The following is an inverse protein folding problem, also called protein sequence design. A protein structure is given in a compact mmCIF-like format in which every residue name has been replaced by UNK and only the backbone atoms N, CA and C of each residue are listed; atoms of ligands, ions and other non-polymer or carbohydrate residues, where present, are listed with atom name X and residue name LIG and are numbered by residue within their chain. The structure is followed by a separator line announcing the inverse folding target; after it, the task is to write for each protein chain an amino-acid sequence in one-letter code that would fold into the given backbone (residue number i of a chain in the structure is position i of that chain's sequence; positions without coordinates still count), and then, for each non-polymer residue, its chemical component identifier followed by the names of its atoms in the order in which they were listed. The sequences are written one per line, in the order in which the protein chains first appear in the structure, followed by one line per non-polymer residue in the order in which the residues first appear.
data_IF_940500368621
#
_entry.id   IF_940500368621
#
_cell.length_a   1.000
_cell.length_b   1.000
_cell.length_c   1.000
_cell.angle_alpha   90.00
_cell.angle_beta   90.00
_cell.angle_gamma   90.00
#
_symmetry.space_group_name_H-M   'P 1'
#
loop_
_entity.id
_entity.type
_entity.pdbx_description
1 polymer ?
#
# COMPACT_ATOMS: atom_id res chain seq x y z
N UNK A 1 -39.25 7.26 -15.92
CA UNK A 1 -39.53 7.64 -17.39
C UNK A 1 -40.49 8.36 -17.78
N UNK A 2 -41.15 9.40 -16.71
CA UNK A 2 -42.08 10.30 -16.96
C UNK A 2 -41.21 12.10 -16.92
N UNK A 3 -40.07 11.93 -17.18
CA UNK A 3 -39.26 13.19 -17.55
C UNK A 3 -38.71 13.60 -18.20
N UNK A 4 -38.75 12.34 -19.48
CA UNK A 4 -38.29 12.09 -20.26
C UNK A 4 -39.44 12.67 -22.07
N UNK A 5 -40.69 12.39 -21.69
CA UNK A 5 -41.66 12.79 -22.37
C UNK A 5 -42.05 14.04 -22.36
N UNK A 6 -41.89 14.80 -21.84
CA UNK A 6 -42.14 16.22 -21.12
C UNK A 6 -40.76 17.10 -21.92
N UNK A 7 -39.61 17.07 -22.19
CA UNK A 7 -38.89 17.54 -22.62
C UNK A 7 -38.86 17.49 -24.53
N UNK A 8 -39.65 16.42 -24.73
CA UNK A 8 -40.05 15.84 -26.37
C UNK A 8 -41.47 16.93 -26.70
N UNK A 9 -42.09 17.41 -25.62
CA UNK A 9 -43.11 18.42 -25.66
C UNK A 9 -43.27 19.98 -25.79
N UNK A 10 -41.60 19.93 -25.06
CA UNK A 10 -41.45 21.28 -24.76
C UNK A 10 -40.34 21.84 -26.10
N UNK A 11 -39.65 21.25 -26.72
CA UNK A 11 -39.20 21.27 -28.05
C UNK A 11 -39.99 21.42 -28.88
N UNK A 12 -40.95 20.87 -29.21
CA UNK A 12 -42.13 21.07 -30.32
C UNK A 12 -42.84 22.57 -30.77
N UNK A 13 -42.83 22.74 -29.57
CA UNK A 13 -43.61 24.65 -29.39
C UNK A 13 -42.77 25.54 -29.61
N UNK A 14 -41.71 25.21 -29.46
CA UNK A 14 -40.74 26.39 -29.40
C UNK A 14 -39.62 26.33 -31.10
N UNK A 15 -39.84 25.53 -31.81
CA UNK A 15 -39.09 25.32 -32.57
C UNK A 15 -40.19 25.75 -34.50
N UNK A 16 -41.77 26.27 -33.88
CA UNK A 16 -42.29 26.59 -35.24
C UNK A 16 -43.26 27.94 -34.96
N UNK A 17 -42.78 29.00 -35.20
CA UNK A 17 -43.15 30.43 -35.53
C UNK A 17 -44.14 30.36 -36.98
N UNK A 18 -45.22 29.76 -36.68
CA UNK A 18 -45.89 30.26 -38.10
C UNK A 18 -46.04 31.44 -38.58
N UNK A 19 -46.17 31.62 -40.06
CA UNK A 19 -45.62 32.66 -40.81
C UNK A 19 -44.58 33.03 -41.32
N UNK A 20 -43.97 31.84 -42.34
CA UNK A 20 -43.27 32.07 -43.37
C UNK A 20 -43.63 31.61 -44.65
N UNK A 21 -43.69 32.50 -45.90
CA UNK A 21 -44.22 32.36 -47.45
C UNK A 21 -43.32 30.98 -48.08
N UNK A 22 -43.90 30.55 -48.91
CA UNK A 22 -42.80 29.34 -49.45
C UNK A 22 -41.61 29.94 -50.59
N UNK A 23 -40.52 30.31 -49.94
CA UNK A 23 -39.72 30.27 -50.76
C UNK A 23 -39.29 29.36 -50.84
N UNK A 24 -39.12 28.83 -52.04
CA UNK A 24 -38.59 28.00 -52.39
C UNK A 24 -36.85 27.22 -52.06
N UNK A 25 -36.52 26.64 -51.35
CA UNK A 25 -35.51 26.47 -50.30
C UNK A 25 -34.88 25.39 -51.50
N UNK A 26 -33.98 25.49 -52.44
CA UNK A 26 -33.61 24.52 -53.47
C UNK A 26 -32.42 24.15 -52.18
N UNK A 27 -32.69 23.26 -51.43
CA UNK A 27 -31.95 22.64 -50.44
C UNK A 27 -30.58 21.85 -50.96
N UNK A 28 -29.65 22.72 -50.85
CA UNK A 28 -28.17 21.66 -51.42
C UNK A 28 -28.10 20.56 -51.16
N UNK A 29 -28.02 19.38 -52.09
CA UNK A 29 -27.76 17.88 -51.56
C UNK A 29 -26.20 18.00 -50.76
N UNK A 30 -25.31 19.10 -50.53
CA UNK A 30 -24.62 18.65 -49.44
C UNK A 30 -24.74 19.22 -48.56
N UNK A 31 -25.76 19.76 -47.70
CA UNK A 31 -26.59 19.88 -46.57
C UNK A 31 -26.66 18.91 -45.97
N UNK A 32 -27.80 18.49 -46.89
CA UNK A 32 -28.76 16.57 -46.22
C UNK A 32 -27.37 15.84 -46.01
N UNK A 33 -26.37 15.57 -46.75
CA UNK A 33 -25.26 14.70 -46.51
C UNK A 33 -24.51 15.02 -45.36
N UNK A 34 -24.01 16.54 -45.20
CA UNK A 34 -23.11 16.39 -43.59
C UNK A 34 -23.90 16.32 -42.64
N UNK A 35 -25.61 16.64 -42.77
CA UNK A 35 -26.44 16.62 -41.50
C UNK A 35 -26.46 14.90 -41.37
N UNK A 36 -26.55 13.91 -42.51
CA UNK A 36 -26.75 12.60 -41.82
C UNK A 36 -25.04 12.28 -41.56
N UNK A 37 -23.94 12.88 -41.66
CA UNK A 37 -22.79 12.42 -41.55
C UNK A 37 -23.01 12.93 -40.13
N UNK A 38 -23.13 14.07 -39.89
CA UNK A 38 -22.96 14.18 -38.44
C UNK A 38 -23.69 13.38 -37.22
N UNK A 39 -25.06 12.78 -38.02
CA UNK A 39 -25.84 11.96 -36.78
C UNK A 39 -25.25 10.45 -36.80
N UNK A 40 -24.50 10.17 -38.21
CA UNK A 40 -24.13 8.93 -38.00
C UNK A 40 -22.77 9.35 -37.15
N UNK A 41 -22.37 10.05 -36.83
CA UNK A 41 -21.07 10.25 -35.80
C UNK A 41 -21.66 10.38 -34.26
N UNK A 42 -22.73 10.82 -34.04
CA UNK A 42 -23.27 11.17 -32.73
C UNK A 42 -23.97 9.61 -32.31
N UNK A 43 -24.38 8.97 -33.65
CA UNK A 43 -24.67 7.34 -33.11
C UNK A 43 -23.90 7.05 -32.82
N UNK A 44 -22.28 6.99 -33.13
CA UNK A 44 -21.31 6.08 -33.25
C UNK A 44 -20.85 6.91 -31.81
N UNK A 45 -20.58 7.59 -31.38
CA UNK A 45 -20.46 8.26 -29.85
C UNK A 45 -21.54 7.76 -28.92
N UNK A 46 -22.82 7.54 -29.10
CA UNK A 46 -23.57 7.20 -28.15
C UNK A 46 -23.37 5.91 -28.01
N UNK A 47 -23.29 4.89 -29.12
CA UNK A 47 -22.75 3.69 -29.04
C UNK A 47 -21.91 3.17 -28.58
N UNK A 48 -20.61 4.37 -28.63
CA UNK A 48 -19.35 3.83 -28.00
C UNK A 48 -19.95 4.32 -25.98
N UNK A 49 -20.14 5.51 -26.02
CA UNK A 49 -20.30 5.94 -24.56
C UNK A 49 -21.48 4.68 -23.79
N UNK A 50 -22.20 3.74 -24.83
CA UNK A 50 -23.42 3.08 -24.15
C UNK A 50 -22.53 2.07 -24.29
N UNK A 51 -22.00 1.59 -24.51
CA UNK A 51 -20.82 0.27 -24.92
C UNK A 51 -19.76 0.43 -23.21
N UNK A 52 -19.19 1.87 -23.83
CA UNK A 52 -18.38 1.84 -22.52
C UNK A 52 -19.00 2.32 -21.04
N UNK A 53 -20.54 2.44 -20.94
CA UNK A 53 -20.88 2.58 -19.46
C UNK A 53 -21.51 0.82 -19.20
N UNK A 54 -21.79 -0.23 -20.23
CA UNK A 54 -22.25 -1.20 -19.96
C UNK A 54 -20.78 -2.09 -19.46
N UNK A 55 -19.41 -1.90 -20.22
CA UNK A 55 -18.51 -2.77 -19.95
C UNK A 55 -17.79 -2.36 -18.37
N UNK A 56 -18.55 -0.97 -17.95
CA UNK A 56 -17.96 -0.54 -16.86
C UNK A 56 -18.86 -1.06 -15.54
N UNK A 57 -20.08 -1.23 -15.83
CA UNK A 57 -21.28 -2.02 -15.44
C UNK A 57 -20.49 -3.45 -14.61
N UNK A 58 -20.02 -4.29 -16.21
CA UNK A 58 -19.57 -5.91 -16.08
C UNK A 58 -18.35 -5.85 -15.43
N UNK A 59 -17.42 -4.97 -14.97
CA UNK A 59 -16.40 -4.51 -14.09
C UNK A 59 -16.43 -4.77 -12.59
N UNK A 60 -18.19 -4.53 -11.95
CA UNK A 60 -18.20 -4.13 -10.83
C UNK A 60 -18.42 -5.33 -10.10
N UNK A 61 -18.11 -5.35 -8.92
CA UNK A 61 -17.98 -6.73 -7.83
C UNK A 61 -19.70 -6.82 -7.91
N UNK A 62 -19.84 -8.29 -7.70
CA UNK A 62 -21.42 -9.19 -7.50
C UNK A 62 -20.47 -9.77 -6.16
N UNK A 63 -22.13 -8.74 -5.33
CA UNK A 63 -22.50 -9.41 -3.84
C UNK A 63 -23.23 -10.27 -3.99
N UNK A 64 -24.10 -10.67 -4.99
CA UNK A 64 -25.11 -11.93 -4.86
C UNK A 64 -24.79 -13.06 -5.87
N UNK A 65 -25.33 -14.02 -5.38
CA UNK A 65 -25.49 -15.47 -6.44
C UNK A 65 -24.17 -16.28 -5.63
N UNK A 66 -24.07 -17.26 -6.56
CA UNK A 66 -23.30 -18.62 -6.14
C UNK A 66 -22.03 -18.57 -6.83
N UNK A 67 -21.20 -18.91 -6.28
CA UNK A 67 -19.76 -19.37 -6.55
C UNK A 67 -19.00 -20.37 -6.10
N UNK A 68 -18.68 -20.98 -7.43
CA UNK A 68 -17.74 -22.17 -7.26
C UNK A 68 -15.94 -21.93 -6.95
N UNK A 69 -15.82 -21.79 -5.83
CA UNK A 69 -14.29 -21.89 -5.11
C UNK A 69 -13.54 -22.78 -4.57
N UNK A 70 -12.52 -23.46 -5.66
CA UNK A 70 -11.86 -24.44 -6.10
C UNK A 70 -11.66 -24.86 -4.52
N UNK A 71 -11.83 -26.07 -3.78
CA UNK A 71 -10.94 -26.36 -2.26
C UNK A 71 -11.57 -25.82 -1.04
N UNK A 72 -12.73 -25.31 -1.62
CA UNK A 72 -13.74 -25.10 -0.74
C UNK A 72 -13.99 -26.17 -0.05
N UNK A 73 -14.38 -26.53 1.60
CA UNK A 73 -14.40 -28.40 1.10
C UNK A 73 -16.37 -28.12 1.84
N UNK A 74 -16.32 -26.73 2.42
CA UNK A 74 -18.22 -26.64 2.95
C UNK A 74 -18.96 -25.47 2.01
N UNK A 75 -20.32 -25.46 2.26
CA UNK A 75 -20.71 -24.37 1.84
C UNK A 75 -20.77 -23.36 2.44
N UNK A 76 -20.30 -21.97 2.46
CA UNK A 76 -19.45 -20.82 2.89
C UNK A 76 -20.57 -19.32 2.36
N UNK A 77 -21.52 -19.51 2.95
CA UNK A 77 -22.56 -17.97 3.19
C UNK A 77 -21.75 -16.76 3.26
N UNK A 78 -21.57 -15.45 2.18
CA UNK A 78 -21.18 -14.65 2.51
C UNK A 78 -22.37 -12.98 2.75
N UNK A 79 -22.89 -12.69 3.82
CA UNK A 79 -23.12 -11.70 3.51
C UNK A 79 -22.86 -10.23 3.66
N UNK A 80 -23.15 -9.42 2.64
CA UNK A 80 -23.22 -7.74 2.28
C UNK A 80 -23.74 -6.83 3.52
N UNK A 81 -23.53 -6.32 4.48
CA UNK A 81 -24.38 -5.23 4.71
C UNK A 81 -24.78 -4.32 4.00
N UNK A 82 -25.84 -3.39 4.89
CA UNK A 82 -25.53 -2.35 4.18
C UNK A 82 -24.09 -1.03 3.41
N UNK A 83 -23.18 -1.32 4.54
CA UNK A 83 -22.11 -0.63 3.98
C UNK A 83 -21.01 -1.18 3.03
N UNK A 84 -21.52 -2.53 2.64
CA UNK A 84 -20.76 -3.62 1.89
C UNK A 84 -20.06 -4.40 2.60
N UNK A 85 -19.91 -4.43 3.78
CA UNK A 85 -19.07 -5.19 4.50
C UNK A 85 -19.10 -6.54 4.53
N UNK A 86 -18.38 -8.03 3.94
CA UNK A 86 -18.56 -9.00 4.07
C UNK A 86 -18.79 -9.75 5.73
N UNK A 87 -20.08 -10.38 5.93
CA UNK A 87 -20.26 -11.10 6.76
C UNK A 87 -19.79 -12.92 6.43
N UNK A 88 -18.54 -13.00 6.40
CA UNK A 88 -18.32 -14.94 6.28
C UNK A 88 -18.50 -15.89 7.30
N UNK A 89 -19.63 -16.66 6.99
CA UNK A 89 -20.12 -17.75 7.48
C UNK A 89 -19.55 -19.12 6.87
N UNK A 90 -18.60 -19.52 7.57
CA UNK A 90 -18.04 -20.81 7.24
C UNK A 90 -18.31 -22.10 8.70
N UNK A 91 -17.70 -23.21 7.95
CA UNK A 91 -17.78 -24.52 9.29
C UNK A 91 -16.08 -24.84 9.35
N UNK A 92 -14.90 -24.04 8.72
CA UNK A 92 -14.14 -23.70 9.44
C UNK A 92 -13.06 -22.75 9.26
N UNK A 93 -12.02 -22.56 9.60
CA UNK A 93 -11.25 -21.56 9.51
C UNK A 93 -10.98 -21.54 7.54
N UNK A 94 -10.02 -22.47 7.47
CA UNK A 94 -9.28 -22.26 5.97
C UNK A 94 -10.56 -21.82 4.65
N UNK A 95 -11.77 -22.26 4.98
CA UNK A 95 -13.06 -22.27 4.28
C UNK A 95 -13.06 -20.61 4.35
N UNK A 96 -13.50 -20.42 5.43
CA UNK A 96 -13.48 -18.45 5.62
C UNK A 96 -12.68 -17.94 5.07
N UNK A 97 -11.01 -18.23 5.09
CA UNK A 97 -10.08 -17.52 4.69
C UNK A 97 -10.06 -17.41 3.24
N UNK A 98 -10.26 -18.97 2.67
CA UNK A 98 -10.54 -18.50 1.48
C UNK A 98 -11.70 -17.65 1.02
N UNK A 99 -12.71 -17.38 1.26
CA UNK A 99 -13.62 -16.74 1.24
C UNK A 99 -13.01 -15.50 0.79
N UNK A 100 -12.43 -14.75 2.42
CA UNK A 100 -12.27 -13.95 2.88
C UNK A 100 -11.22 -12.99 1.66
N UNK A 101 -10.22 -14.13 1.38
CA UNK A 101 -9.51 -13.72 0.31
C UNK A 101 -10.05 -13.49 -1.06
N UNK A 102 -10.34 -13.83 -1.77
CA UNK A 102 -11.67 -14.15 -2.97
C UNK A 102 -12.43 -12.79 -2.74
N UNK A 103 -12.80 -12.25 -2.07
CA UNK A 103 -13.76 -10.93 -1.56
C UNK A 103 -12.84 -10.07 -1.58
N UNK A 104 -11.94 -10.10 -0.80
CA UNK A 104 -10.92 -8.78 -0.62
C UNK A 104 -10.07 -8.41 -1.84
N UNK A 105 -9.97 -10.00 -2.62
CA UNK A 105 -9.67 -9.44 -4.47
C UNK A 105 -10.53 -8.99 -5.13
N UNK A 106 -11.68 -9.30 -5.16
CA UNK A 106 -12.93 -8.66 -5.77
C UNK A 106 -13.15 -6.94 -5.60
N UNK A 107 -12.94 -6.57 -3.85
CA UNK A 107 -12.90 -5.34 -3.99
C UNK A 107 -11.86 -4.55 -4.15
N UNK A 108 -10.50 -5.10 -3.99
CA UNK A 108 -9.37 -4.31 -3.97
C UNK A 108 -8.15 -4.91 -4.12
N UNK A 109 -8.53 -5.30 -5.32
CA UNK A 109 -7.42 -6.04 -6.33
C UNK A 109 -6.24 -4.66 -6.91
N UNK A 110 -7.31 -3.73 -7.32
CA UNK A 110 -5.93 -2.74 -7.69
C UNK A 110 -4.76 -2.49 -6.58
N UNK A 111 -5.81 -1.87 -5.28
CA UNK A 111 -4.79 -1.68 -4.30
C UNK A 111 -3.82 -2.18 -4.01
N UNK A 112 -4.23 -3.96 -3.69
CA UNK A 112 -3.33 -5.29 -3.77
C UNK A 112 -2.40 -5.03 -4.48
N UNK A 113 -2.08 -4.64 -5.72
CA UNK A 113 -1.24 -4.43 -6.60
C UNK A 113 -0.67 -3.34 -6.78
N UNK A 114 -0.89 -1.99 -5.97
CA UNK A 114 -0.29 -0.81 -5.53
C UNK A 114 0.72 -1.36 -4.63
N UNK A 115 0.27 -1.93 -3.62
CA UNK A 115 1.09 -2.15 -2.33
C UNK A 115 2.15 -2.78 -2.38
N UNK A 116 1.70 -4.53 -2.96
CA UNK A 116 2.80 -5.16 -3.37
C UNK A 116 4.20 -4.62 -3.70
N UNK A 117 3.94 -3.49 -4.90
CA UNK A 117 4.84 -3.60 -5.53
C UNK A 117 6.01 -2.33 -5.33
N UNK A 118 6.12 -1.76 -4.31
CA UNK A 118 6.34 -0.59 -2.97
C UNK A 118 7.59 -1.57 -2.49
N UNK A 119 7.91 -2.48 -1.46
CA UNK A 119 8.65 -3.17 -0.72
C UNK A 119 9.75 -3.55 -1.80
N UNK A 120 9.26 -3.95 -2.73
CA UNK A 120 10.64 -4.84 -4.33
C UNK A 120 10.42 -3.22 -5.33
N UNK A 121 10.54 -2.06 -5.29
CA UNK A 121 10.99 -1.01 -5.65
C UNK A 121 10.38 -1.07 -7.26
N UNK A 122 8.89 -1.37 -7.28
CA UNK A 122 8.61 -1.84 -8.73
C UNK A 122 7.21 -0.63 -9.39
N UNK A 123 7.52 -0.01 -9.04
CA UNK A 123 6.22 1.05 -9.42
C UNK A 123 6.35 1.37 -10.79
N UNK A 124 7.46 2.41 -10.71
CA UNK A 124 7.82 2.18 -12.27
C UNK A 124 7.66 1.81 -13.37
N UNK A 125 7.52 0.10 -12.99
CA UNK A 125 6.63 -0.35 -14.09
C UNK A 125 5.18 -0.13 -14.24
N UNK A 126 4.65 0.55 -13.66
CA UNK A 126 3.45 1.04 -14.12
C UNK A 126 3.09 2.81 -14.10
N UNK A 127 4.17 3.54 -13.30
CA UNK A 127 3.94 4.89 -13.59
C UNK A 127 5.23 5.26 -14.36
N UNK A 128 5.63 4.78 -14.49
CA UNK A 128 7.51 5.48 -15.22
C UNK A 128 8.29 5.66 -14.76
N UNK A 129 9.39 6.71 -15.12
CA UNK A 129 10.52 7.15 -14.42
C UNK A 129 10.18 8.06 -13.51
N UNK A 130 8.93 8.64 -13.18
CA UNK A 130 8.99 9.66 -12.32
C UNK A 130 8.77 9.10 -11.30
N UNK A 131 8.75 7.37 -10.62
CA UNK A 131 8.63 7.09 -9.73
C UNK A 131 9.59 6.48 -9.36
N UNK A 132 10.83 6.42 -10.17
CA UNK A 132 12.42 5.66 -10.56
C UNK A 132 12.95 5.98 -8.87
N UNK A 133 12.68 7.15 -8.02
CA UNK A 133 13.91 7.52 -7.34
C UNK A 133 13.24 6.84 -5.81
N UNK A 134 11.57 6.83 -5.65
CA UNK A 134 10.95 5.63 -4.73
C UNK A 134 11.74 4.70 -5.05
N UNK A 135 11.31 3.93 -6.60
CA UNK A 135 11.69 2.56 -6.94
C UNK A 135 13.07 2.17 -5.92
N UNK A 136 14.16 3.06 -6.44
CA UNK A 136 15.38 2.87 -5.84
C UNK A 136 15.71 3.00 -4.52
N UNK A 137 15.06 3.31 -3.78
CA UNK A 137 15.05 3.49 -1.67
C UNK A 137 14.47 2.17 -1.58
N UNK A 138 12.93 1.97 -2.51
CA UNK A 138 12.49 0.63 -1.56
C UNK A 138 13.48 -0.72 -1.82
N UNK A 139 13.99 -0.43 -3.09
CA UNK A 139 14.46 -1.37 -3.78
C UNK A 139 16.15 -2.02 -2.82
N UNK A 140 16.33 -0.78 -2.77
CA UNK A 140 17.65 -0.63 -2.00
C UNK A 140 17.97 -0.79 0.00
N UNK A 141 16.90 -0.82 0.18
CA UNK A 141 16.51 -1.09 1.95
C UNK A 141 16.66 -2.23 2.35
N UNK A 142 16.18 -3.33 1.19
CA UNK A 142 16.19 -4.78 2.03
C UNK A 142 14.80 -4.97 1.88
N UNK A 143 13.53 -4.65 2.15
CA UNK A 143 12.28 -5.24 2.57
C UNK A 143 12.19 -6.69 1.64
N UNK A 144 12.45 -6.61 0.72
CA UNK A 144 12.21 -7.58 -0.82
C UNK A 144 12.86 -8.49 -0.21
N UNK A 145 13.93 -8.78 0.56
CA UNK A 145 14.97 -9.52 0.85
C UNK A 145 14.51 -10.18 2.20
N UNK A 146 14.22 -9.67 2.76
CA UNK A 146 14.02 -9.65 4.50
C UNK A 146 12.79 -10.90 4.07
N UNK A 147 11.12 -10.03 3.37
CA UNK A 147 10.59 -10.82 3.28
C UNK A 147 10.67 -12.27 2.45
N UNK A 148 11.50 -12.57 1.42
CA UNK A 148 12.01 -13.85 1.03
C UNK A 148 12.71 -14.89 2.23
N UNK A 149 13.40 -14.23 2.76
CA UNK A 149 14.27 -15.14 4.25
C UNK A 149 12.96 -15.33 5.17
N UNK A 150 11.96 -14.45 5.33
CA UNK A 150 10.80 -14.96 6.42
C UNK A 150 10.15 -15.69 6.04
N UNK A 151 9.63 -15.88 4.72
CA UNK A 151 9.15 -16.92 4.05
C UNK A 151 9.94 -17.91 3.75
N UNK A 152 11.01 -18.41 3.62
CA UNK A 152 11.76 -19.39 3.82
C UNK A 152 12.06 -19.70 4.68
N UNK A 153 11.94 -19.37 6.18
CA UNK A 153 11.84 -19.55 7.64
C UNK A 153 10.73 -20.05 8.22
N UNK A 154 9.27 -20.18 7.38
CA UNK A 154 8.36 -20.22 7.91
C UNK A 154 8.09 -21.51 8.10
N UNK A 155 7.33 -22.10 9.68
CA UNK A 155 6.93 -23.32 9.96
C UNK A 155 5.49 -23.52 8.68
N UNK A 156 6.08 -24.43 8.37
CA UNK A 156 4.59 -24.25 6.97
C UNK A 156 3.52 -25.16 7.91
N UNK A 157 4.08 -26.17 9.12
CA UNK A 157 2.86 -27.19 9.74
C UNK A 157 2.25 -25.95 11.15
N UNK A 158 2.42 -24.26 11.13
CA UNK A 158 1.80 -23.13 11.65
C UNK A 158 0.42 -23.15 10.99
N UNK A 159 -0.72 -22.81 12.20
CA UNK A 159 -2.00 -22.30 11.81
C UNK A 159 -1.70 -20.93 10.78
N UNK A 160 -1.06 -20.21 11.13
CA UNK A 160 -0.88 -18.87 10.77
C UNK A 160 -0.12 -19.38 9.03
N UNK A 161 0.85 -20.38 8.46
CA UNK A 161 1.02 -20.42 7.47
C UNK A 161 -0.12 -21.11 7.02
N UNK A 162 -0.75 -21.80 7.29
CA UNK A 162 -2.03 -23.14 6.46
C UNK A 162 -3.20 -21.72 5.94
N UNK A 163 -3.36 -21.04 7.16
CA UNK A 163 -4.66 -20.07 7.28
C UNK A 163 -4.17 -18.75 6.02
N UNK A 164 -3.09 -18.29 5.87
CA UNK A 164 -2.42 -17.43 4.79
C UNK A 164 -2.51 -18.09 3.37
N UNK A 165 -1.99 -19.42 3.47
CA UNK A 165 -2.47 -19.89 2.24
C UNK A 165 -3.83 -20.18 1.42
N UNK A 166 -4.40 -20.59 2.47
CA UNK A 166 -5.92 -20.58 2.41
C UNK A 166 -6.87 -19.13 1.87
N UNK A 167 -6.32 -18.03 2.18
CA UNK A 167 -6.29 -16.43 1.79
C UNK A 167 -5.58 -16.40 0.48
N UNK A 168 -4.52 -16.71 0.41
CA UNK A 168 -4.03 -16.96 -1.31
C UNK A 168 -4.55 -17.40 -2.04
N UNK A 169 -5.13 -18.45 -2.23
CA UNK A 169 -6.32 -19.39 -2.31
C UNK A 169 -6.63 -18.41 -3.37
N UNK A 170 -7.93 -18.11 -2.44
CA UNK A 170 -9.18 -17.26 -2.43
C UNK A 170 -8.93 -15.90 -3.50
N UNK A 171 -7.76 -14.84 -3.41
CA UNK A 171 -7.30 -14.21 -4.53
C UNK A 171 -6.75 -14.75 -5.39
N UNK A 172 -6.01 -15.83 -5.39
CA UNK A 172 -5.25 -16.31 -6.92
C UNK A 172 -6.56 -16.61 -8.01
N UNK A 173 -7.65 -17.43 -6.61
CA UNK A 173 -8.98 -17.66 -7.60
C UNK A 173 -9.60 -16.31 -8.22
N UNK A 174 -9.77 -14.96 -7.66
CA UNK A 174 -10.19 -14.04 -8.10
C UNK A 174 -9.66 -13.61 -9.04
N UNK A 175 -8.12 -13.37 -9.07
CA UNK A 175 -7.10 -13.08 -10.20
C UNK A 175 -7.54 -14.03 -11.78
N UNK A 176 -7.62 -15.30 -11.38
CA UNK A 176 -7.64 -16.30 -12.53
C UNK A 176 -9.13 -15.96 -13.15
N UNK A 177 -10.19 -15.80 -12.40
CA UNK A 177 -11.63 -16.32 -13.14
C UNK A 177 -12.52 -14.76 -12.96
N UNK A 178 -12.21 -13.78 -12.31
CA UNK A 178 -12.61 -12.51 -11.55
C UNK A 178 -12.75 -11.66 -12.98
N UNK A 179 -13.13 -10.72 -12.60
CA UNK A 179 -13.10 -9.37 -13.73
C UNK A 179 -11.68 -9.01 -13.45
N UNK A 180 -11.21 -8.28 -14.87
CA UNK A 180 -10.26 -7.48 -14.68
C UNK A 180 -10.50 -5.95 -14.23
N UNK A 181 -9.97 -5.35 -13.09
CA UNK A 181 -10.27 -4.12 -12.56
C UNK A 181 -10.21 -3.08 -14.02
N UNK A 182 -10.68 -1.88 -14.16
CA UNK A 182 -10.40 -1.04 -15.12
C UNK A 182 -8.66 -0.21 -14.88
N UNK A 183 -8.37 -0.21 -14.07
CA UNK A 183 -6.88 0.46 -13.75
C UNK A 183 -5.65 -0.70 -14.90
N UNK A 184 -5.98 -1.70 -14.46
CA UNK A 184 -5.02 -2.76 -15.46
C UNK A 184 -4.94 -2.29 -17.08
N UNK A 185 -6.53 -2.15 -17.41
CA UNK A 185 -6.86 -2.26 -18.69
C UNK A 185 -6.18 -1.07 -18.97
N UNK A 186 -5.86 0.24 -18.59
CA UNK A 186 -6.29 1.63 -18.34
C UNK A 186 -4.26 1.62 -18.81
N UNK A 187 -3.54 0.82 -17.83
CA UNK A 187 -2.37 0.95 -17.32
C UNK A 187 -1.92 -0.12 -18.07
N UNK A 188 -2.19 -1.20 -18.94
CA UNK A 188 -1.78 -2.57 -19.91
C UNK A 188 -1.04 -3.22 -19.18
N UNK A 189 -1.58 -3.50 -17.58
CA UNK A 189 -1.53 -4.69 -17.11
C UNK A 189 -2.13 -6.16 -16.93
N UNK A 190 -0.99 -6.82 -16.66
CA UNK A 190 -2.16 -8.04 -16.62
C UNK A 190 -1.92 -8.41 -15.33
N UNK A 191 -3.02 -9.12 -14.92
CA UNK A 191 -3.17 -9.40 -13.55
C UNK A 191 -2.42 -10.91 -12.84
N UNK A 192 -1.28 -10.76 -12.09
CA UNK A 192 -0.48 -12.05 -11.76
C UNK A 192 -0.47 -12.82 -10.03
N UNK A 193 -0.10 -13.78 -9.63
CA UNK A 193 -0.62 -14.66 -8.20
C UNK A 193 0.05 -13.96 -7.51
N UNK A 194 -0.77 -13.55 -6.51
CA UNK A 194 -0.48 -13.47 -5.01
C UNK A 194 0.41 -14.31 -4.26
N UNK A 195 1.70 -14.21 -3.55
CA UNK A 195 2.49 -14.89 -3.09
C UNK A 195 2.49 -14.35 -1.43
N UNK A 196 3.09 -15.55 -0.34
CA UNK A 196 3.21 -14.94 1.27
C UNK A 196 4.33 -13.75 0.84
N UNK A 197 5.42 -13.70 0.07
CA UNK A 197 6.66 -12.82 0.12
C UNK A 197 5.58 -11.46 -0.08
N UNK A 198 4.40 -11.50 -0.79
CA UNK A 198 4.00 -10.03 -1.35
C UNK A 198 2.91 -9.44 -0.10
N UNK A 199 2.73 -10.80 0.71
CA UNK A 199 2.13 -10.46 2.38
C UNK A 199 3.00 -9.73 3.28
N UNK A 200 4.57 -10.60 3.10
CA UNK A 200 5.29 -9.77 3.46
C UNK A 200 5.83 -8.55 3.22
N UNK A 201 5.98 -8.13 1.98
CA UNK A 201 6.09 -6.88 2.02
C UNK A 201 5.41 -6.06 2.04
N UNK A 202 3.81 -6.23 2.04
CA UNK A 202 2.99 -5.46 2.64
C UNK A 202 3.19 -4.79 4.14
N UNK A 203 3.86 -5.69 4.84
CA UNK A 203 3.89 -5.99 5.97
C UNK A 203 5.17 -4.93 6.12
N UNK A 204 5.91 -5.04 5.31
CA UNK A 204 7.44 -4.41 5.53
C UNK A 204 7.04 -2.85 5.56
N UNK A 205 6.60 -2.69 4.39
CA UNK A 205 6.47 -1.56 3.99
C UNK A 205 5.44 -0.64 5.42
N UNK A 206 4.73 -0.99 5.94
CA UNK A 206 4.13 -0.65 6.82
C UNK A 206 4.54 -0.58 7.85
N UNK A 207 5.75 -1.49 8.56
CA UNK A 207 6.58 -1.08 9.11
C UNK A 207 7.15 -0.11 9.48
N UNK A 208 8.20 -0.54 7.58
CA UNK A 208 8.68 1.06 7.31
C UNK A 208 8.00 2.47 7.71
N UNK A 209 6.70 2.63 7.33
CA UNK A 209 5.76 3.53 7.29
C UNK A 209 5.91 4.51 8.67
N UNK A 210 6.14 3.06 9.58
CA UNK A 210 5.88 3.42 11.18
C UNK A 210 7.06 3.92 12.14
N UNK A 211 8.22 3.69 11.09
CA UNK A 211 10.04 3.41 11.85
C UNK A 211 9.75 5.11 11.40
N UNK A 212 9.99 6.10 13.22
CA UNK A 212 10.17 7.27 13.77
C UNK A 212 11.52 7.55 13.05
N UNK A 213 12.52 7.05 13.95
CA UNK A 213 14.01 7.46 13.67
C UNK A 213 14.64 7.83 12.61
N UNK A 214 14.01 6.63 11.61
CA UNK A 214 14.71 7.76 9.75
C UNK A 214 14.36 8.99 9.64
N UNK A 215 13.16 9.91 10.34
CA UNK A 215 12.51 11.12 10.18
C UNK A 215 13.40 12.07 11.03
N UNK A 216 14.03 11.52 12.56
CA UNK A 216 14.15 12.46 13.00
C UNK A 216 15.49 12.22 13.36
N UNK A 217 16.16 11.49 13.64
CA UNK A 217 17.73 11.38 14.21
C UNK A 217 18.91 11.92 12.78
N UNK A 218 18.52 11.98 11.58
CA UNK A 218 19.24 13.06 10.65
C UNK A 218 18.68 14.55 11.07
N UNK A 219 17.58 15.55 11.41
CA UNK A 219 17.08 16.42 11.80
C UNK A 219 17.62 16.92 13.29
N UNK A 220 17.49 15.85 14.11
CA UNK A 220 18.28 16.13 15.47
C UNK A 220 19.70 16.43 15.12
N UNK A 221 20.34 15.31 14.51
CA UNK A 221 21.84 15.42 14.81
C UNK A 221 22.47 16.47 14.05
N UNK A 222 21.19 17.22 12.89
CA UNK A 222 21.58 18.21 12.28
C UNK A 222 21.39 20.00 12.92
N UNK A 223 20.16 19.59 14.05
CA UNK A 223 19.98 20.62 15.15
C UNK A 223 21.50 21.12 15.91
N UNK A 224 21.21 19.48 16.46
CA UNK A 224 22.53 19.59 17.62
C UNK A 224 23.47 20.66 16.71
N UNK A 225 23.92 19.94 15.78
CA UNK A 225 25.36 19.98 15.04
C UNK A 225 25.43 21.32 14.60
N UNK A 226 24.15 21.98 14.47
CA UNK A 226 24.68 23.69 13.74
C UNK A 226 24.57 24.73 15.33
N UNK A 227 23.14 24.09 16.09
CA UNK A 227 23.02 25.32 17.11
C UNK A 227 23.39 24.11 18.46
N UNK A 228 23.64 23.59 18.58
CA UNK A 228 24.30 22.56 20.06
C UNK A 228 22.76 22.05 20.59
N UNK A 229 23.43 21.30 21.49
CA UNK A 229 22.40 20.47 22.55
C UNK A 229 21.76 20.70 23.01
N UNK A 230 21.33 22.14 23.34
CA UNK A 230 20.29 22.83 24.27
C UNK A 230 19.03 22.78 23.59
N UNK A 231 19.24 23.48 22.15
CA UNK A 231 18.19 23.25 21.14
C UNK A 231 17.49 21.78 21.54
N UNK A 232 17.90 20.57 21.34
CA UNK A 232 17.45 19.46 21.50
C UNK A 232 16.61 19.55 22.81
N UNK A 233 16.52 19.95 23.64
CA UNK A 233 15.71 19.58 25.21
C UNK A 233 15.00 20.84 24.49
N UNK A 234 14.79 22.06 24.44
CA UNK A 234 13.69 22.69 24.14
C UNK A 234 12.63 21.70 22.86
N UNK A 235 12.69 20.93 21.97
CA UNK A 235 11.93 20.40 21.26
C UNK A 235 11.55 18.65 22.62
N UNK A 236 12.08 18.88 23.48
CA UNK A 236 11.23 17.76 24.55
C UNK A 236 12.09 16.75 24.19
N UNK A 237 13.40 16.52 23.62
CA UNK A 237 14.33 15.36 23.16
C UNK A 237 15.06 15.13 25.11
N UNK A 238 14.65 14.11 25.23
CA UNK A 238 15.45 14.25 27.02
C UNK A 238 15.84 12.85 27.02
N UNK A 239 17.69 12.73 27.40
CA UNK A 239 18.00 11.42 27.39
C UNK A 239 19.47 11.79 26.85
N UNK A 240 19.68 10.03 27.05
CA UNK A 240 21.72 10.33 26.28
C UNK A 240 22.19 10.65 24.96
N UNK A 241 21.88 12.03 24.61
CA UNK A 241 22.06 12.01 22.66
C UNK A 241 22.79 11.16 21.84
N UNK A 242 23.68 10.62 22.60
CA UNK A 242 24.86 9.55 22.30
C UNK A 242 23.92 8.48 21.36
N UNK A 243 22.58 8.06 22.04
CA UNK A 243 22.38 6.88 21.26
C UNK A 243 21.52 6.85 20.15
N UNK A 244 20.36 7.85 19.56
CA UNK A 244 19.48 8.37 19.04
C UNK A 244 20.16 9.57 17.86
N UNK A 245 21.19 9.67 17.74
CA UNK A 245 22.33 10.51 16.57
C UNK A 245 23.14 9.69 15.63
N UNK A 246 23.21 10.27 14.41
CA UNK A 246 24.13 9.99 13.86
C UNK A 246 25.54 10.70 14.71
N UNK A 247 26.39 9.87 15.00
CA UNK A 247 27.58 10.68 16.39
C UNK A 247 28.65 11.14 14.97
N UNK A 248 28.71 12.59 14.96
CA UNK A 248 29.58 13.48 14.20
C UNK A 248 31.02 13.76 15.36
N UNK A 249 31.69 14.38 14.30
CA UNK A 249 32.98 14.74 14.69
C UNK A 249 32.69 16.20 15.22
N UNK A 250 34.08 16.92 16.31
CA UNK A 250 33.67 17.80 16.66
C UNK A 250 33.38 19.02 16.02
N UNK A 251 33.83 19.16 14.56
CA UNK A 251 33.25 20.02 13.40
C UNK A 251 32.51 19.41 13.01
N UNK A 252 31.53 19.78 12.64
CA UNK A 252 30.25 19.30 11.58
C UNK A 252 30.75 19.90 10.22
N UNK A 253 30.91 18.87 9.50
CA UNK A 253 31.26 19.19 7.96
C UNK A 253 30.18 18.59 6.86
N UNK A 254 28.96 17.79 7.57
CA UNK A 254 28.13 17.51 6.84
C UNK A 254 26.67 17.68 7.20
N UNK A 255 25.95 18.52 6.48
CA UNK A 255 24.40 18.54 6.68
C UNK A 255 23.60 16.71 6.45
N UNK A 256 22.92 16.44 7.01
CA UNK A 256 22.14 15.26 6.94
C UNK A 256 20.87 15.58 7.06
N UNK A 257 20.01 17.10 7.63
CA UNK A 257 18.70 16.90 6.91
C UNK A 257 18.35 16.01 5.86
N UNK A 258 18.74 16.97 4.34
CA UNK A 258 18.46 16.05 3.35
C UNK A 258 18.24 14.82 3.12
N UNK A 259 18.29 13.89 4.02
CA UNK A 259 18.10 12.39 4.73
C UNK A 259 16.27 12.04 4.61
N UNK A 260 16.29 12.92 5.63
CA UNK A 260 14.86 13.24 6.26
C UNK A 260 13.95 13.82 5.40
N UNK A 261 14.59 14.21 4.25
CA UNK A 261 13.88 14.97 2.89
C UNK A 261 13.33 14.17 2.34
N UNK A 262 14.36 13.29 1.95
CA UNK A 262 14.60 12.24 0.67
C UNK A 262 13.55 11.18 1.30
N UNK A 263 13.61 10.93 2.53
CA UNK A 263 13.27 10.10 3.30
C UNK A 263 11.05 9.92 2.88
N UNK A 264 11.05 11.21 3.74
CA UNK A 264 9.41 11.56 3.37
C UNK A 264 8.74 12.00 2.13
N UNK A 265 10.21 12.17 1.21
CA UNK A 265 9.27 12.11 -0.09
C UNK A 265 9.24 10.99 -0.92
N UNK A 266 10.15 9.77 -0.33
CA UNK A 266 10.02 8.58 -1.26
C UNK A 266 8.79 8.01 -0.32
N UNK A 267 8.36 8.27 0.51
CA UNK A 267 7.04 7.74 1.64
C UNK A 267 5.90 8.76 0.81
N UNK A 268 5.63 9.98 0.74
CA UNK A 268 4.59 10.53 -0.11
C UNK A 268 4.39 10.44 -1.51
N UNK A 269 5.29 10.23 -2.03
CA UNK A 269 5.14 9.85 -3.59
C UNK A 269 4.83 8.50 -3.89
N UNK A 270 4.61 7.28 -2.59
CA UNK A 270 3.76 6.66 -3.11
C UNK A 270 2.66 6.03 -3.13
N UNK A 271 1.89 5.27 -3.70
CA UNK A 271 0.57 5.56 -4.55
C UNK A 271 -0.23 4.92 -2.98
N UNK A 272 0.58 4.50 -2.21
CA UNK A 272 -0.56 3.89 -0.71
C UNK A 272 -0.17 4.83 0.39
N UNK A 273 -1.17 5.96 0.80
CA UNK A 273 -0.52 6.46 1.93
C UNK A 273 0.17 5.96 3.36
N UNK A 274 1.13 7.01 3.65
CA UNK A 274 1.53 6.02 5.06
C UNK A 274 1.07 6.33 5.79
N UNK A 275 1.27 5.67 7.40
CA UNK A 275 0.53 5.48 8.28
C UNK A 275 1.16 7.01 9.07
N UNK A 276 0.59 7.79 9.84
CA UNK A 276 1.21 9.00 10.38
C UNK A 276 1.07 8.44 11.43
N UNK A 277 0.29 8.33 12.62
CA UNK A 277 0.16 8.46 13.62
C UNK A 277 -1.20 7.09 13.97
N UNK A 278 -1.96 7.39 16.03
CA UNK A 278 -2.88 6.58 15.91
C UNK A 278 -3.21 7.08 17.87
N UNK A 279 -4.55 6.80 17.82
CA UNK A 279 -4.64 6.93 19.41
C UNK A 279 -5.47 5.92 19.59
N UNK A 280 -5.40 5.90 21.27
CA UNK A 280 -6.31 4.35 21.65
C UNK A 280 -6.76 4.27 22.91
N UNK A 281 -7.65 4.21 23.82
CA UNK A 281 -8.12 4.27 25.06
C UNK A 281 -9.11 3.18 25.14
N UNK A 282 -9.58 2.93 26.47
CA UNK A 282 -9.75 2.07 26.94
C UNK A 282 -10.86 2.30 28.36
N UNK A 283 -12.07 2.83 28.73
CA UNK A 283 -13.38 3.39 29.77
C UNK A 283 -13.25 1.81 30.44
N UNK A 284 -13.09 1.42 31.55
CA UNK A 284 -13.52 0.38 31.95
C UNK A 284 -14.98 0.45 32.27
N UNK A 285 -15.52 -0.22 32.83
CA UNK A 285 -16.79 -0.77 32.72
C UNK A 285 -17.50 0.26 34.35
N UNK A 286 -16.64 0.17 35.37
CA UNK A 286 -17.06 0.96 36.50
C UNK A 286 -17.28 2.45 36.14
N UNK A 287 -16.82 3.27 35.19
CA UNK A 287 -16.93 4.49 34.72
C UNK A 287 -18.14 4.67 33.37
N UNK A 288 -18.77 3.60 33.43
CA UNK A 288 -19.51 3.85 32.32
C UNK A 288 -21.43 3.80 32.22
N UNK A 289 -22.03 4.27 31.57
CA UNK A 289 -23.51 4.17 32.26
C UNK A 289 -24.15 2.98 32.21
N UNK A 290 -23.48 1.94 31.50
CA UNK A 290 -24.39 0.37 30.86
C UNK A 290 -23.66 -0.59 31.56
N UNK A 291 -22.50 -0.26 32.34
CA UNK A 291 -21.07 -0.92 32.82
C UNK A 291 -20.80 -2.11 32.17
N UNK A 292 -20.58 -1.54 30.93
CA UNK A 292 -19.60 -2.02 29.93
C UNK A 292 -18.47 -1.52 29.58
N UNK A 293 -17.33 -1.75 29.00
CA UNK A 293 -16.25 -1.45 28.70
C UNK A 293 -16.27 -0.86 27.39
N UNK A 294 -15.83 0.26 26.60
CA UNK A 294 -15.96 0.61 25.63
C UNK A 294 -14.33 1.24 25.20
N UNK A 295 -14.40 0.62 23.94
CA UNK A 295 -12.47 0.78 23.67
C UNK A 295 -12.66 1.71 22.46
N UNK A 296 -12.05 2.43 22.00
CA UNK A 296 -11.40 3.32 20.73
C UNK A 296 -10.25 2.66 20.53
N UNK A 297 -10.13 3.38 19.03
CA UNK A 297 -9.20 2.89 18.50
C UNK A 297 -8.74 3.77 17.24
N UNK A 298 -8.35 4.99 16.81
CA UNK A 298 -8.17 5.76 15.84
C UNK A 298 -6.75 6.03 14.82
N UNK A 299 -6.57 5.24 13.85
CA UNK A 299 -5.15 5.27 13.28
C UNK A 299 -5.43 5.98 12.60
N UNK A 300 -4.29 6.75 12.47
CA UNK A 300 -4.15 7.94 11.63
C UNK A 300 -3.35 7.86 10.18
N UNK A 301 -4.23 7.42 9.15
CA UNK A 301 -3.30 7.58 7.79
C UNK A 301 -4.41 8.32 6.98
N UNK A 302 -3.73 8.69 5.46
CA UNK A 302 -4.21 9.70 4.94
C UNK A 302 -5.25 9.52 3.97
N UNK A 303 -5.86 10.29 4.07
CA UNK A 303 -7.50 9.59 2.43
C UNK A 303 -7.09 9.15 1.78
N UNK A 304 -7.41 8.11 0.82
CA UNK A 304 -7.38 7.30 -0.40
C UNK A 304 -8.65 6.82 -0.54
N UNK A 305 -8.94 6.64 -1.73
CA UNK A 305 -9.99 5.88 -2.57
C UNK A 305 -9.66 4.83 -3.33
N UNK A 306 -9.49 3.61 -2.88
CA UNK A 306 -9.96 2.82 -1.77
C UNK A 306 -9.99 3.19 -0.67
N UNK A 307 -10.41 3.40 0.76
CA UNK A 307 -9.77 3.54 1.79
C UNK A 307 -8.82 2.27 2.13
N UNK A 308 -7.45 2.78 3.02
CA UNK A 308 -6.65 1.80 3.50
C UNK A 308 -7.07 0.18 4.53
N UNK A 309 -8.56 0.69 5.26
CA UNK A 309 -8.57 -0.56 5.92
C UNK A 309 -9.87 -1.52 4.96
N UNK A 310 -9.89 -2.35 5.24
CA UNK A 310 -11.15 -3.35 4.35
C UNK A 310 -11.63 -3.81 5.83
N UNK A 311 -12.92 -3.66 6.00
CA UNK A 311 -13.37 -4.00 7.35
C UNK A 311 -14.28 -5.97 6.78
N UNK A 312 -14.29 -6.34 7.59
CA UNK A 312 -14.70 -8.03 7.75
C UNK A 312 -14.56 -8.54 8.60
N UNK A 313 -16.14 -9.55 8.95
CA UNK A 313 -16.47 -10.21 10.19
C UNK A 313 -16.36 -11.96 9.77
N UNK A 314 -15.63 -12.47 10.28
CA UNK A 314 -15.27 -14.10 9.99
C UNK A 314 -16.25 -14.76 11.09
N UNK A 315 -16.98 -16.11 10.60
CA UNK A 315 -17.79 -16.58 12.02
C UNK A 315 -17.79 -18.36 11.51
N UNK A 316 -16.96 -19.23 12.47
CA UNK A 316 -16.61 -20.25 12.30
C UNK A 316 -17.41 -20.90 13.62
N UNK A 317 -17.41 -21.99 13.91
CA UNK A 317 -18.05 -22.61 15.28
C UNK A 317 -17.21 -22.30 16.26
N UNK A 318 -15.80 -22.46 16.19
CA UNK A 318 -14.83 -22.34 17.24
C UNK A 318 -13.77 -20.44 17.04
N UNK A 319 -14.02 -19.75 15.80
CA UNK A 319 -13.59 -18.78 15.88
C UNK A 319 -14.74 -17.59 15.61
N UNK A 320 -14.69 -16.28 15.89
CA UNK A 320 -15.18 -15.27 15.48
C UNK A 320 -14.61 -14.25 15.77
N UNK A 321 -14.25 -13.23 14.12
CA UNK A 321 -13.40 -12.14 14.38
C UNK A 321 -13.84 -11.25 13.72
N UNK A 322 -14.54 -10.06 14.18
CA UNK A 322 -14.51 -8.77 13.26
C UNK A 322 -13.47 -8.14 13.49
N UNK A 323 -13.03 -7.39 11.99
CA UNK A 323 -11.94 -6.40 12.17
C UNK A 323 -11.50 -5.87 10.87
N UNK A 324 -10.21 -5.00 10.86
CA UNK A 324 -10.02 -3.89 9.72
C UNK A 324 -8.93 -4.89 9.44
N UNK A 325 -8.73 -5.00 7.94
CA UNK A 325 -7.68 -5.68 7.46
C UNK A 325 -7.23 -4.56 6.29
N UNK A 326 -5.38 -5.06 6.32
CA UNK A 326 -5.00 -4.70 5.28
C UNK A 326 -5.15 -4.99 3.67
N UNK A 327 -5.58 -4.15 2.09
CA UNK A 327 -5.11 -4.94 1.36
C UNK A 327 -4.28 -5.75 1.39
N UNK A 328 -4.44 -7.29 1.16
CA UNK A 328 -3.70 -8.40 0.44
C UNK A 328 -2.67 -8.91 1.89
N UNK A 329 -3.30 -8.55 3.20
CA UNK A 329 -2.96 -9.13 4.67
C UNK A 329 -4.15 -9.94 5.02
N UNK A 330 -3.87 -11.18 5.62
CA UNK A 330 -4.94 -12.26 5.92
C UNK A 330 -5.48 -11.84 7.18
N UNK A 331 -4.70 -11.77 8.33
CA UNK A 331 -5.07 -11.31 9.43
C UNK A 331 -5.49 -9.99 10.00
N UNK A 332 -6.48 -9.44 10.50
CA UNK A 332 -7.04 -7.85 10.70
C UNK A 332 -6.22 -7.09 11.99
N UNK A 333 -5.36 -6.33 11.63
CA UNK A 333 -4.82 -5.36 12.73
C UNK A 333 -5.51 -4.94 13.98
N UNK A 334 -6.64 -4.73 13.62
CA UNK A 334 -7.42 -3.49 14.71
C UNK A 334 -8.86 -4.95 14.85
N UNK A 335 -9.55 -5.31 15.79
CA UNK A 335 -10.45 -6.20 15.74
C UNK A 335 -11.30 -6.68 16.85
N UNK A 336 -12.19 -7.51 17.03
CA UNK A 336 -12.63 -7.41 18.34
C UNK A 336 -13.35 -9.00 18.29
N UNK A 337 -13.82 -9.82 19.00
CA UNK A 337 -14.47 -10.86 19.25
C UNK A 337 -15.41 -10.58 20.65
N UNK A 338 -16.12 -11.76 20.78
CA UNK A 338 -17.40 -11.14 21.67
C UNK A 338 -16.59 -11.20 23.62
N UNK A 339 -14.86 -11.93 23.23
CA UNK A 339 -14.07 -11.86 24.71
C UNK A 339 -13.30 -10.74 25.11
N UNK A 340 -12.78 -10.07 23.53
CA UNK A 340 -11.97 -8.66 23.99
C UNK A 340 -11.95 -8.52 22.45
N UNK A 341 -11.22 -7.54 22.43
CA UNK A 341 -11.22 -6.43 21.38
C UNK A 341 -9.51 -5.62 21.19
N UNK A 342 -8.48 -5.43 20.61
CA UNK A 342 -7.33 -5.56 20.14
C UNK A 342 -7.39 -4.21 19.28
N UNK A 343 -6.48 -3.21 19.34
CA UNK A 343 -6.18 -2.19 18.46
C UNK A 343 -4.77 -1.97 18.58
N UNK A 344 -4.19 -1.08 17.48
CA UNK A 344 -2.44 -1.08 17.41
C UNK A 344 -2.54 0.86 17.36
N UNK A 345 -1.39 1.13 18.42
CA UNK A 345 -0.83 3.07 17.87
C UNK A 345 0.60 2.39 17.56
N UNK A 346 1.01 3.65 17.01
CA UNK A 346 2.20 3.94 16.77
C UNK A 346 3.19 3.52 18.50
N UNK A 347 4.14 3.05 18.08
CA UNK A 347 4.93 3.13 19.56
C UNK A 347 6.40 3.98 18.78
N UNK A 348 6.98 4.88 19.51
CA UNK A 348 7.90 5.88 18.80
C UNK A 348 9.31 5.26 19.25
N UNK A 349 9.49 3.66 18.39
CA UNK A 349 10.58 2.98 19.03
C UNK A 349 11.63 3.58 18.28
N UNK A 350 12.83 3.70 19.12
CA UNK A 350 14.17 4.11 18.27
C UNK A 350 14.63 2.95 17.68
N UNK A 351 14.08 2.40 16.30
CA UNK A 351 14.40 1.10 15.50
C UNK A 351 14.92 0.99 14.53
N UNK A 352 15.84 2.05 14.10
CA UNK A 352 16.73 2.67 12.90
C UNK A 352 17.64 3.95 13.48
N UNK A 353 18.68 3.25 13.28
CA UNK A 353 20.27 3.62 13.60
C UNK A 353 21.09 4.40 12.11
N UNK A 354 21.52 5.12 12.10
CA UNK A 354 22.06 5.73 10.93
C UNK A 354 24.09 5.46 10.83
N UNK A 355 24.97 4.85 10.78
CA UNK A 355 26.08 4.88 11.29
C UNK A 355 27.42 5.08 9.61
N UNK A 356 27.93 5.93 10.23
CA UNK A 356 28.86 6.39 9.27
C UNK A 356 30.25 5.59 9.04
N UNK A 357 30.49 4.82 8.12
CA UNK A 357 30.98 3.86 8.04
C UNK A 357 32.63 4.37 7.33
N UNK A 358 33.67 3.87 8.89
CA UNK A 358 34.94 4.57 8.24
C UNK A 358 36.20 3.75 6.90
N UNK A 359 36.13 3.87 5.93
CA UNK A 359 36.80 3.41 4.50
C UNK A 359 37.56 3.87 4.87
N UNK A 360 38.79 2.81 4.00
CA UNK A 360 40.68 3.21 3.73
C UNK A 360 40.53 3.93 2.35
N UNK A 361 41.60 5.24 2.61
CA UNK A 361 41.63 6.02 1.95
C UNK A 361 41.63 5.48 0.21
N UNK A 362 41.86 4.43 0.07
CA UNK A 362 42.70 3.86 -1.09
C UNK A 362 42.08 2.54 -1.60
N UNK A 363 40.90 2.11 -0.51
CA UNK A 363 40.05 1.23 -0.85
C UNK A 363 38.72 1.37 -0.31
N UNK A 364 37.97 2.21 -0.94
CA UNK A 364 36.76 2.84 -0.24
C UNK A 364 35.60 2.09 -0.41
N UNK A 365 35.80 0.79 -0.87
CA UNK A 365 34.90 -0.34 -1.00
C UNK A 365 35.43 -1.00 0.89
N UNK A 366 36.37 -1.25 1.57
CA UNK A 366 36.49 -1.27 2.90
C UNK A 366 36.19 -0.72 3.89
N UNK A 367 35.50 -1.19 4.37
CA UNK A 367 35.19 -0.48 5.61
C UNK A 367 35.65 -1.23 6.73
N UNK A 368 35.56 0.02 8.49
CA UNK A 368 35.88 -0.38 9.30
C UNK A 368 35.18 -1.27 10.24
N UNK A 369 35.44 -2.39 10.79
CA UNK A 369 34.60 -3.16 12.01
C UNK A 369 35.21 -3.38 12.87
N UNK A 370 35.10 -4.30 13.88
CA UNK A 370 35.51 -4.21 15.51
C UNK A 370 36.51 -5.36 15.15
N UNK A 371 36.52 -6.02 14.06
CA UNK A 371 37.64 -7.51 14.39
C UNK A 371 38.47 -7.06 12.98
N UNK A 372 38.44 -5.84 12.37
CA UNK A 372 39.56 -5.53 11.65
C UNK A 372 38.81 -4.54 10.08
N UNK A 373 39.00 -4.76 9.25
CA UNK A 373 38.72 -4.30 7.52
C UNK A 373 37.64 -5.36 7.05
N UNK A 374 36.77 -5.19 6.50
CA UNK A 374 35.69 -5.80 6.12
C UNK A 374 35.76 -5.36 4.46
N UNK A 375 35.04 -6.13 3.73
CA UNK A 375 34.43 -5.31 2.08
C UNK A 375 32.75 -5.18 2.29
N UNK A 376 32.49 -4.47 1.68
CA UNK A 376 31.11 -3.67 1.45
C UNK A 376 30.80 -4.81 0.48
N UNK A 377 30.17 -5.23 0.85
CA UNK A 377 28.42 -6.58 -0.13
C UNK A 377 27.99 -5.23 -1.02
N UNK A 378 28.36 -5.59 -2.16
CA UNK A 378 27.29 -4.90 -3.53
C UNK A 378 26.87 -5.68 -4.09
N UNK A 379 25.53 -5.62 -4.57
CA UNK A 379 24.43 -6.46 -5.34
C UNK A 379 24.09 -5.21 -6.23
N UNK A 380 23.71 -5.77 -7.87
CA UNK A 380 23.67 -4.73 -8.36
C UNK A 380 21.84 -4.95 -8.85
N UNK A 381 20.47 -4.82 -8.52
CA UNK A 381 19.19 -4.78 -8.90
C UNK A 381 19.13 -4.04 -10.10
N UNK A 382 18.35 -4.13 -10.76
CA UNK A 382 17.72 -3.54 -12.54
C UNK A 382 16.20 -2.83 -11.77
N UNK A 383 15.66 -2.12 -12.02
CA UNK A 383 14.37 -1.30 -12.12
C UNK A 383 13.94 -1.24 -13.42
N UNK A 384 12.94 -1.58 -13.74
CA UNK A 384 11.85 -1.75 -15.00
C UNK A 384 11.13 -0.01 -15.19
N UNK A 385 11.23 0.08 -15.66
CA UNK A 385 10.29 1.34 -15.77
C UNK A 385 9.99 1.27 -17.29
N UNK A 386 7.78 1.94 -17.16
CA UNK A 386 7.51 1.38 -18.40
C UNK A 386 7.80 2.17 -19.69
N UNK A 387 8.68 3.96 -19.30
CA UNK A 387 9.04 4.51 -20.34
C UNK A 387 10.13 4.75 -20.48
N UNK A 388 10.97 3.74 -20.10
CA UNK A 388 12.38 3.60 -20.38
C UNK A 388 12.83 2.39 -20.17
N UNK A 389 14.18 2.55 -20.50
CA UNK A 389 15.50 1.19 -20.69
C UNK A 389 15.31 1.01 -18.60
N UNK A 390 15.60 -0.26 -18.52
CA UNK A 390 15.89 -0.63 -16.96
C UNK A 390 16.86 0.00 -16.67
N UNK A 391 17.16 0.19 -15.47
CA UNK A 391 17.83 1.51 -14.94
C UNK A 391 18.67 0.72 -13.54
N UNK A 392 19.75 0.34 -13.90
CA UNK A 392 20.98 -0.45 -12.77
C UNK A 392 21.15 0.28 -11.86
N UNK A 393 20.96 -0.55 -10.46
CA UNK A 393 20.74 0.01 -9.03
C UNK A 393 22.07 -0.34 -8.47
N UNK A 394 23.39 -0.14 -7.96
CA UNK A 394 24.15 -0.70 -6.99
C UNK A 394 24.19 -0.11 -5.45
N UNK A 395 23.13 -1.26 -5.19
CA UNK A 395 22.95 -1.59 -3.55
C UNK A 395 24.43 -1.61 -2.40
N UNK A 396 25.14 -1.10 -1.83
CA UNK A 396 26.13 -1.56 -1.29
C UNK A 396 25.56 -1.62 0.17
N UNK A 397 26.13 -2.58 0.86
CA UNK A 397 25.68 -3.02 2.77
C UNK A 397 27.03 -2.90 3.67
N UNK A 398 26.85 -2.59 4.60
CA UNK A 398 27.71 -3.25 5.49
C UNK A 398 27.29 -4.04 6.68
N UNK A 399 28.09 -4.22 7.83
CA UNK A 399 27.51 -5.22 8.47
C UNK A 399 26.27 -4.46 9.30
N UNK A 400 26.22 -3.11 9.18
CA UNK A 400 24.83 -2.36 9.98
C UNK A 400 23.49 -1.93 9.17
N UNK A 401 23.72 -2.40 7.24
CA UNK A 401 22.90 -2.22 6.91
C UNK A 401 23.43 -1.37 5.15
N UNK A 402 22.21 -1.39 4.80
CA UNK A 402 22.49 -0.72 3.12
C UNK A 402 22.98 0.48 3.21
N UNK A 403 23.42 1.10 2.41
CA UNK A 403 24.14 2.28 2.49
C UNK A 403 22.98 2.86 1.51
N UNK A 404 22.73 4.05 2.39
CA UNK A 404 22.19 5.41 2.01
C UNK A 404 22.41 6.31 0.95
N UNK A 405 23.42 6.43 0.42
CA UNK A 405 24.51 7.14 -0.32
C UNK A 405 23.92 7.01 -2.05
N UNK A 406 23.89 5.74 -1.85
CA UNK A 406 23.37 5.00 -3.32
C UNK A 406 22.12 4.64 -3.64
N UNK A 407 21.15 4.64 -2.65
CA UNK A 407 19.91 4.75 -2.68
C UNK A 407 19.00 6.08 -2.55
N UNK A 408 19.39 7.01 -1.93
CA UNK A 408 18.63 8.19 -1.84
C UNK A 408 19.31 8.97 -2.28
N UNK A 409 18.15 9.81 -3.19
CA UNK A 409 18.84 11.44 -3.78
C UNK A 409 19.00 12.37 -3.18
N UNK A 410 20.00 13.12 -3.81
CA UNK A 410 20.37 14.19 -2.49
C UNK A 410 21.48 14.05 -1.14
N UNK A 411 21.76 12.83 -1.16
CA UNK A 411 22.34 12.36 0.14
C UNK A 411 23.90 12.26 -0.44
N UNK A 412 24.20 13.32 -0.29
CA UNK A 412 26.06 13.80 -0.43
C UNK A 412 26.70 13.35 0.68
N UNK A 413 27.35 12.75 1.51
CA UNK A 413 27.86 12.48 2.37
C UNK A 413 29.17 11.97 2.23
N UNK A 414 30.67 12.87 2.71
CA UNK A 414 31.83 12.29 2.36
C UNK A 414 32.23 10.65 2.97
N UNK A 415 31.56 10.60 4.13
CA UNK A 415 31.66 8.92 4.91
C UNK A 415 30.61 8.41 3.80
N UNK A 416 30.60 6.74 4.08
CA UNK A 416 28.90 6.31 3.58
C UNK A 416 28.54 5.66 5.22
N UNK A 417 27.30 6.02 5.03
CA UNK A 417 26.09 5.93 5.91
C UNK A 417 25.08 4.79 5.57
N UNK A 418 25.24 4.25 6.32
CA UNK A 418 24.66 2.67 6.67
C UNK A 418 23.13 3.17 7.02
N UNK A 419 22.54 2.42 7.09
CA UNK A 419 21.04 2.42 7.89
C UNK A 419 20.67 1.10 8.44
N UNK A 420 21.15 0.90 9.65
CA UNK A 420 20.34 0.07 10.40
C UNK A 420 19.24 0.00 11.16
N UNK A 421 18.41 -0.80 10.42
CA UNK A 421 17.48 -1.24 10.90
C UNK A 421 16.78 -2.51 11.37
N UNK A 422 15.81 -2.14 12.64
CA UNK A 422 16.09 -3.65 13.62
C UNK A 422 14.94 -4.91 12.51
N UNK A 423 13.70 -4.15 11.70
CA UNK A 423 12.99 -5.35 11.32
C UNK A 423 14.18 -5.94 9.95
N UNK A 424 15.09 -5.44 9.52
CA UNK A 424 16.63 -6.51 8.63
C UNK A 424 16.90 -7.04 9.54
N UNK A 425 17.39 -6.91 10.42
CA UNK A 425 18.65 -7.64 11.29
C UNK A 425 17.88 -9.55 11.38
N UNK A 426 17.06 -9.61 11.74
CA UNK A 426 16.34 -10.67 12.04
C UNK A 426 14.94 -10.90 10.85
N UNK A 427 14.81 -12.69 10.33
CA UNK A 427 13.67 -12.66 9.75
C UNK A 427 12.24 -12.27 10.64
N UNK A 428 11.83 -11.28 9.56
CA UNK A 428 10.63 -11.01 10.65
C UNK A 428 9.22 -12.62 11.52
N UNK A 429 8.36 -12.08 12.38
CA UNK A 429 7.54 -13.13 12.20
C UNK A 429 5.98 -12.24 12.64
N UNK A 430 6.03 -11.35 11.67
CA UNK A 430 5.01 -10.37 11.77
C UNK A 430 3.37 -11.59 11.05
N UNK A 431 3.53 -12.12 10.60
CA UNK A 431 2.14 -12.99 9.92
C UNK A 431 1.88 -13.89 11.48
N UNK A 432 2.62 -14.21 11.85
CA UNK A 432 2.13 -14.79 13.17
C UNK A 432 1.90 -14.53 14.30
N UNK A 433 2.62 -13.00 14.60
CA UNK A 433 2.34 -11.98 15.46
C UNK A 433 0.82 -11.76 15.36
N UNK A 434 0.47 -11.27 14.13
CA UNK A 434 -0.99 -10.71 13.97
C UNK A 434 -1.77 -11.81 14.11
N UNK A 435 -1.74 -13.01 13.39
CA UNK A 435 -2.48 -14.35 13.55
C UNK A 435 -2.81 -14.17 14.98
N UNK A 436 -1.72 -14.27 15.55
CA UNK A 436 -2.13 -14.54 17.10
C UNK A 436 -2.41 -13.52 18.11
N UNK A 437 -2.66 -12.10 17.41
CA UNK A 437 -3.90 -11.54 17.86
C UNK A 437 -4.82 -11.25 17.45
N UNK A 438 -5.24 -12.18 16.51
CA UNK A 438 -6.51 -12.73 15.85
C UNK A 438 -7.20 -13.69 15.95
#
# INVERSE_FOLDING_TARGET
MQICISLVRYWKQVLLPNNLSPMALRRNGKVKKRYKILVGFVLVLLVMAGSGFAYIQFLKPTYTGQKELAGIQQETAVYFDDYGIPHIYAQSEADAMQALGYVHAQDRLWQMELIRRIAPGRLSEIFGTKLLKTDRFFAGIGIDENSAQAVAKLDKNSPSYQLSLAYLKGINQFIADGPTPIEYHLLGLKKTPFTLKDIHNVLGFMSFSFAMAQKTDPLLTHIRDQWGSAYLTDFGVEGQWNTVQIKSAKTPTTDYSPIATALAQALENSPVPPFIGSNSWVIGAAKTQHKQVIFANDPHIGFSQPGTWYEAHIITPQHEMYGYYMAGVPYPLLGHNRNYAYGLTMFENDDIDFYKEKTKPNAPESYQTKSGWAKLESKTKWIKAKDSSSVAITVQSSVHGPLVNGILDGVETKEPLAMSWVYLQQPNQLIEAVYRLS
#
